data_IF_373799052661
#
_entry.id   IF_373799052661
#
_cell.length_a   1.000
_cell.length_b   1.000
_cell.length_c   1.000
_cell.angle_alpha   90.00
_cell.angle_beta   90.00
_cell.angle_gamma   90.00
#
_symmetry.space_group_name_H-M   'P 1'
#
loop_
_entity.id
_entity.type
_entity.pdbx_description
1 polymer ?
#
# COMPACT_ATOMS: atom_id res chain seq x y z
N UNK A 1 -67.22 8.80 -24.07
CA UNK A 1 -66.21 8.59 -25.43
C UNK A 1 -65.22 10.29 -25.28
N UNK A 2 -63.71 10.38 -25.32
CA UNK A 2 -62.83 9.08 -25.53
C UNK A 2 -61.51 9.81 -25.15
N UNK A 3 -61.03 9.18 -24.58
CA UNK A 3 -59.11 9.23 -23.63
C UNK A 3 -58.15 10.23 -24.42
N UNK A 4 -57.08 10.59 -23.52
CA UNK A 4 -55.89 10.56 -23.36
C UNK A 4 -55.45 11.83 -23.84
N UNK A 5 -54.19 12.95 -23.46
CA UNK A 5 -53.20 11.71 -23.43
C UNK A 5 -52.16 12.93 -21.92
N UNK A 6 -51.57 12.94 -21.37
CA UNK A 6 -50.66 13.01 -20.51
C UNK A 6 -48.98 13.40 -21.21
N UNK A 7 -48.38 14.40 -20.54
CA UNK A 7 -47.06 14.37 -20.84
C UNK A 7 -46.29 14.94 -19.82
N UNK A 8 -45.71 14.69 -19.35
CA UNK A 8 -44.77 14.77 -17.93
C UNK A 8 -43.55 15.82 -18.25
N UNK A 9 -43.42 16.64 -17.38
CA UNK A 9 -42.27 17.59 -17.13
C UNK A 9 -40.96 17.07 -15.95
N UNK A 10 -40.48 16.33 -16.08
CA UNK A 10 -39.61 16.04 -15.08
C UNK A 10 -38.53 17.45 -14.86
N UNK A 11 -38.37 17.67 -14.13
CA UNK A 11 -37.42 18.83 -13.76
C UNK A 11 -36.27 18.59 -13.11
N UNK A 12 -35.40 18.70 -13.29
CA UNK A 12 -33.93 18.28 -13.42
C UNK A 12 -33.23 19.07 -11.90
N UNK A 13 -33.15 18.22 -11.01
CA UNK A 13 -32.45 18.93 -9.60
C UNK A 13 -31.48 19.04 -9.83
N UNK A 14 -30.28 19.82 -10.17
CA UNK A 14 -28.91 19.93 -10.24
C UNK A 14 -28.92 20.43 -8.60
N UNK A 15 -28.14 19.29 -7.97
CA UNK A 15 -27.61 19.28 -6.31
C UNK A 15 -25.82 19.95 -6.77
N UNK A 16 -25.70 21.24 -6.81
CA UNK A 16 -24.20 22.09 -5.85
C UNK A 16 -23.42 21.11 -5.19
N UNK A 17 -22.85 19.79 -5.33
CA UNK A 17 -21.53 19.75 -4.12
C UNK A 17 -20.34 21.29 -4.42
N UNK A 18 -20.09 21.42 -3.30
CA UNK A 18 -19.31 22.83 -3.48
C UNK A 18 -18.10 22.25 -2.37
N UNK A 19 -17.03 21.99 -2.79
CA UNK A 19 -16.05 22.49 -1.58
C UNK A 19 -15.16 20.88 -1.22
N UNK A 20 -14.43 20.06 -2.63
CA UNK A 20 -13.49 19.55 -2.18
C UNK A 20 -12.84 18.91 -3.43
N UNK A 21 -11.99 20.10 -4.25
CA UNK A 21 -11.61 19.39 -5.33
C UNK A 21 -10.00 18.80 -5.28
N UNK A 22 -10.62 17.58 -4.83
CA UNK A 22 -8.97 16.51 -5.22
C UNK A 22 -9.38 16.15 -6.92
N UNK A 23 -8.64 16.51 -7.75
CA UNK A 23 -8.27 16.13 -8.97
C UNK A 23 -7.40 14.72 -8.84
N UNK A 24 -7.92 13.53 -8.82
CA UNK A 24 -8.12 12.25 -9.09
C UNK A 24 -8.01 12.63 -10.50
N UNK A 25 -6.62 12.19 -11.51
CA UNK A 25 -6.66 11.96 -12.78
C UNK A 25 -6.75 10.66 -12.89
N UNK A 26 -8.67 10.27 -12.79
CA UNK A 26 -8.61 8.82 -13.13
C UNK A 26 -9.07 9.00 -14.61
N UNK A 27 -7.64 8.50 -14.96
CA UNK A 27 -7.44 7.95 -16.77
C UNK A 27 -8.76 6.64 -16.91
N UNK A 28 -9.71 6.52 -17.69
CA UNK A 28 -10.54 5.75 -17.71
C UNK A 28 -10.10 4.60 -18.82
N UNK A 29 -9.63 3.53 -18.48
CA UNK A 29 -9.00 2.99 -19.38
C UNK A 29 -10.44 1.91 -20.35
N UNK A 30 -10.21 1.45 -21.71
CA UNK A 30 -11.35 1.05 -22.18
C UNK A 30 -10.70 -0.64 -22.43
N UNK A 31 -10.77 -1.08 -21.00
CA UNK A 31 -10.72 -2.50 -21.20
C UNK A 31 -12.06 -3.22 -21.29
N UNK A 32 -11.95 -3.92 -22.52
CA UNK A 32 -13.61 -4.30 -23.36
C UNK A 32 -14.05 -5.33 -22.26
N UNK A 33 -13.96 -5.35 -21.21
CA UNK A 33 -14.69 -5.80 -20.39
C UNK A 33 -16.29 -5.11 -19.62
N UNK A 34 -17.40 -5.94 -19.24
CA UNK A 34 -18.36 -5.10 -18.70
C UNK A 34 -18.11 -4.40 -17.83
N UNK A 35 -17.87 -2.79 -17.42
CA UNK A 35 -17.59 -2.17 -16.49
C UNK A 35 -19.23 -2.24 -16.14
N UNK A 36 -19.51 -2.48 -14.41
CA UNK A 36 -20.43 -2.45 -13.82
C UNK A 36 -20.21 -1.02 -13.82
N UNK A 37 -21.25 -0.34 -14.28
CA UNK A 37 -20.90 1.76 -13.74
C UNK A 37 -22.08 1.24 -12.83
N UNK A 38 -21.40 1.39 -11.46
CA UNK A 38 -21.94 1.59 -10.12
C UNK A 38 -22.45 3.27 -10.16
N UNK A 39 -24.11 3.53 -10.48
CA UNK A 39 -24.19 4.96 -10.44
C UNK A 39 -24.61 4.66 -9.21
N UNK A 40 -24.41 4.78 -8.57
CA UNK A 40 -24.72 5.23 -7.16
C UNK A 40 -24.22 6.67 -6.45
N UNK A 41 -24.64 7.70 -6.55
CA UNK A 41 -24.40 8.69 -5.13
C UNK A 41 -24.17 8.08 -4.13
N UNK A 42 -23.01 7.61 -3.50
CA UNK A 42 -22.98 6.77 -2.19
C UNK A 42 -22.55 7.67 -1.42
N UNK A 43 -22.85 8.46 -0.24
CA UNK A 43 -22.37 9.48 0.93
C UNK A 43 -22.09 8.40 1.74
N UNK A 44 -20.23 8.65 1.69
CA UNK A 44 -19.67 8.41 2.79
C UNK A 44 -19.18 9.51 3.52
N UNK A 45 -19.94 9.54 5.24
CA UNK A 45 -19.28 10.42 6.17
C UNK A 45 -18.35 10.11 6.96
N UNK A 46 -17.12 11.10 7.36
CA UNK A 46 -16.41 10.86 8.15
C UNK A 46 -16.64 11.31 9.63
N UNK A 47 -17.41 10.57 10.15
CA UNK A 47 -18.34 10.53 11.45
C UNK A 47 -17.19 11.22 12.51
N UNK A 48 -15.92 11.50 12.16
CA UNK A 48 -15.41 11.63 13.25
C UNK A 48 -14.85 10.71 14.20
N UNK A 49 -13.78 10.67 15.41
CA UNK A 49 -13.79 9.50 16.00
C UNK A 49 -14.66 9.30 17.00
N UNK A 50 -15.50 8.48 17.32
CA UNK A 50 -16.11 8.38 18.36
C UNK A 50 -16.96 6.84 19.09
N UNK A 51 -16.93 6.96 19.92
CA UNK A 51 -16.75 5.10 20.17
C UNK A 51 -18.76 4.85 20.49
N UNK A 52 -19.45 5.84 19.59
CA UNK A 52 -20.58 4.92 19.19
C UNK A 52 -21.04 6.13 17.27
N UNK A 53 -22.10 5.16 16.58
CA UNK A 53 -22.09 5.26 15.29
C UNK A 53 -23.82 4.93 15.25
N UNK A 54 -24.31 6.01 14.97
CA UNK A 54 -26.05 5.32 14.53
C UNK A 54 -26.11 5.64 12.93
N UNK A 55 -26.58 4.30 12.07
CA UNK A 55 -26.98 4.53 10.80
C UNK A 55 -28.10 4.03 10.46
N UNK A 56 -29.00 5.51 10.26
CA UNK A 56 -30.51 4.59 9.46
C UNK A 56 -30.24 4.19 8.32
N UNK A 57 -31.16 3.48 8.08
CA UNK A 57 -31.19 2.28 6.99
C UNK A 57 -32.85 2.02 6.59
N UNK A 58 -32.88 1.63 5.10
CA UNK A 58 -34.31 0.95 4.59
C UNK A 58 -33.71 -0.51 4.08
N UNK A 59 -34.44 -1.68 4.76
CA UNK A 59 -34.32 -2.99 4.28
C UNK A 59 -35.39 -3.66 3.18
N UNK A 60 -35.95 -2.38 1.99
CA UNK A 60 -36.91 -3.00 1.23
C UNK A 60 -38.17 -2.02 2.03
N UNK A 61 -39.62 -2.39 1.07
CA UNK A 61 -40.60 -1.08 1.24
C UNK A 61 -41.23 -1.61 2.71
N UNK A 62 -41.00 -0.62 3.53
CA UNK A 62 -41.60 -0.28 4.76
C UNK A 62 -40.79 -0.69 5.58
N UNK A 63 -39.63 -1.37 5.29
CA UNK A 63 -38.63 -1.89 6.54
C UNK A 63 -37.77 -1.32 7.22
N UNK A 64 -37.69 -0.36 7.76
CA UNK A 64 -36.52 0.94 8.72
C UNK A 64 -36.19 0.06 9.49
N UNK A 65 -34.85 0.69 9.70
CA UNK A 65 -34.20 0.63 11.02
C UNK A 65 -32.69 1.19 11.36
N UNK A 66 -31.73 1.22 12.28
CA UNK A 66 -30.85 1.66 12.03
C UNK A 66 -29.80 0.85 12.70
N UNK A 67 -28.59 0.43 11.88
CA UNK A 67 -27.33 -0.01 12.94
C UNK A 67 -26.38 0.73 13.53
N UNK A 68 -26.50 0.35 14.68
CA UNK A 68 -25.72 0.67 15.76
C UNK A 68 -24.23 -0.04 15.89
N UNK A 69 -22.91 1.09 15.99
CA UNK A 69 -21.69 0.51 16.04
C UNK A 69 -20.89 1.01 17.25
N UNK A 70 -20.89 0.32 18.34
CA UNK A 70 -20.21 0.85 19.43
C UNK A 70 -19.13 0.21 19.56
N UNK A 71 -17.73 0.89 19.58
CA UNK A 71 -16.76 1.16 20.41
C UNK A 71 -16.47 -0.51 21.85
N UNK A 72 -16.34 -1.04 21.84
CA UNK A 72 -15.95 -2.24 23.03
C UNK A 72 -14.14 -1.79 23.50
N UNK A 73 -14.14 -2.80 24.43
CA UNK A 73 -12.50 -2.93 24.63
C UNK A 73 -11.74 -3.39 23.63
N UNK A 74 -10.15 -2.88 23.72
CA UNK A 74 -9.47 -2.71 22.87
C UNK A 74 -9.69 -3.20 21.29
N UNK A 75 -10.70 -1.81 21.22
CA UNK A 75 -10.48 -1.33 19.39
C UNK A 75 -11.76 -2.62 18.49
N UNK A 76 -11.96 -2.80 19.76
CA UNK A 76 -13.28 -4.08 18.77
C UNK A 76 -14.51 -3.82 18.58
N UNK A 77 -15.53 -3.74 17.64
CA UNK A 77 -16.72 -3.01 17.15
C UNK A 77 -17.58 -3.72 17.62
N UNK A 78 -18.78 -3.94 18.53
CA UNK A 78 -20.01 -4.27 18.39
C UNK A 78 -21.07 -3.91 17.44
N UNK A 79 -21.68 -4.61 16.47
CA UNK A 79 -22.52 -4.01 15.63
C UNK A 79 -23.78 -4.77 15.80
N UNK A 80 -24.72 -3.62 16.17
CA UNK A 80 -26.07 -4.34 16.68
C UNK A 80 -27.21 -3.78 14.81
N UNK A 81 -28.25 -4.41 14.75
CA UNK A 81 -28.85 -3.76 13.94
C UNK A 81 -30.36 -3.42 14.88
N UNK A 82 -30.98 -2.43 14.68
CA UNK A 82 -32.12 -2.23 15.93
C UNK A 82 -33.28 -1.78 14.69
N UNK A 83 -34.34 -2.35 14.23
CA UNK A 83 -35.38 -2.35 13.33
C UNK A 83 -36.47 -1.23 14.10
N UNK A 84 -37.15 -0.23 13.70
CA UNK A 84 -37.98 0.27 14.33
C UNK A 84 -39.41 -0.70 14.74
N UNK A 85 -39.74 -1.86 14.27
CA UNK A 85 -40.50 -2.51 15.52
C UNK A 85 -39.99 -2.80 17.21
N UNK A 86 -38.62 -2.28 16.99
CA UNK A 86 -37.67 -2.42 18.47
C UNK A 86 -36.67 -3.45 18.64
N UNK A 87 -36.89 -4.30 17.80
CA UNK A 87 -36.30 -5.89 17.82
C UNK A 87 -34.82 -5.72 17.19
N UNK A 88 -33.92 -5.93 18.14
CA UNK A 88 -32.54 -6.06 18.17
C UNK A 88 -31.91 -7.28 17.98
N UNK A 89 -31.06 -7.00 17.10
CA UNK A 89 -30.05 -8.34 16.37
C UNK A 89 -29.04 -7.70 17.05
N UNK A 90 -27.83 -8.99 17.08
CA UNK A 90 -26.10 -8.67 16.91
C UNK A 90 -25.54 -9.22 15.69
N UNK A 91 -24.78 -8.35 15.42
CA UNK A 91 -23.80 -8.58 14.06
C UNK A 91 -22.91 -8.93 14.35
N UNK A 92 -22.86 -10.54 14.13
CA UNK A 92 -20.94 -10.59 14.52
C UNK A 92 -19.84 -10.21 13.46
N UNK A 93 -19.69 -9.76 14.07
CA UNK A 93 -17.78 -8.88 13.35
C UNK A 93 -17.04 -9.20 14.52
N UNK A 94 -15.89 -10.13 13.33
CA UNK A 94 -14.14 -10.31 14.03
C UNK A 94 -13.26 -9.32 13.75
N UNK A 95 -13.53 -8.77 12.91
CA UNK A 95 -12.43 -8.00 11.67
C UNK A 95 -12.41 -6.65 12.03
N UNK A 96 -13.67 -5.93 11.77
CA UNK A 96 -13.68 -4.55 11.84
C UNK A 96 -12.93 -4.13 12.85
N UNK A 97 -11.88 -3.01 12.83
CA UNK A 97 -11.24 -2.27 13.49
C UNK A 97 -10.85 -0.70 12.96
N UNK A 98 -11.50 0.79 14.36
CA UNK A 98 -11.68 1.88 13.94
C UNK A 98 -12.31 2.38 12.72
N UNK A 99 -13.44 2.54 12.73
CA UNK A 99 -14.71 2.92 11.89
C UNK A 99 -14.18 4.34 11.05
N UNK A 100 -13.50 4.67 10.27
CA UNK A 100 -13.21 5.91 9.52
C UNK A 100 -14.75 6.79 8.71
N UNK A 101 -15.27 6.09 8.37
CA UNK A 101 -16.22 6.23 7.27
C UNK A 101 -17.41 5.01 6.80
N UNK A 102 -18.56 5.86 6.77
CA UNK A 102 -19.97 4.48 7.20
C UNK A 102 -20.86 5.59 5.82
N UNK A 103 -21.77 4.78 5.41
CA UNK A 103 -23.09 5.26 4.49
C UNK A 103 -23.46 3.88 4.13
N UNK A 104 -24.70 4.06 3.64
CA UNK A 104 -25.73 3.09 2.53
C UNK A 104 -25.91 3.29 1.55
N UNK A 105 -26.13 1.38 0.29
CA UNK A 105 -26.05 1.37 -0.55
C UNK A 105 -27.09 0.19 -1.11
N UNK A 106 -28.11 0.84 -1.60
CA UNK A 106 -29.02 0.11 -2.77
C UNK A 106 -28.20 -1.06 -3.48
N UNK A 107 -28.06 -1.90 -2.49
CA UNK A 107 -27.36 -3.55 -2.94
C UNK A 107 -28.20 -4.09 -4.21
N UNK A 108 -29.14 -4.56 -3.33
CA UNK A 108 -30.70 -5.54 -3.87
C UNK A 108 -31.32 -5.07 -4.84
N UNK A 109 -31.64 -3.69 -5.18
CA UNK A 109 -32.57 -2.96 -5.57
C UNK A 109 -34.10 -2.50 -4.65
N UNK A 110 -34.50 -1.42 -5.21
CA UNK A 110 -36.34 -1.15 -4.44
C UNK A 110 -35.83 -0.83 -2.81
N UNK A 111 -34.98 -0.10 -2.78
CA UNK A 111 -35.16 0.54 -1.79
C UNK A 111 -34.14 -0.44 -0.49
N UNK A 112 -33.22 -1.61 -0.83
CA UNK A 112 -32.74 -2.60 0.26
C UNK A 112 -31.20 -1.71 0.44
N UNK A 113 -31.38 -1.45 1.35
CA UNK A 113 -30.11 -0.25 1.39
C UNK A 113 -28.78 -1.85 2.16
N UNK A 114 -27.58 -2.10 1.86
CA UNK A 114 -26.83 -2.33 3.24
C UNK A 114 -25.80 -1.24 3.63
N UNK A 115 -25.24 -2.05 4.27
CA UNK A 115 -24.53 -0.46 5.58
C UNK A 115 -23.01 -0.91 4.53
N UNK A 116 -22.20 0.01 4.27
CA UNK A 116 -20.93 -0.04 3.82
C UNK A 116 -20.08 0.58 5.11
N UNK A 117 -19.21 -0.20 5.78
CA UNK A 117 -18.17 0.17 6.24
C UNK A 117 -16.59 -0.03 5.88
N UNK A 118 -16.05 1.58 6.22
CA UNK A 118 -14.10 1.15 6.17
C UNK A 118 -13.86 1.54 7.31
N UNK A 119 -13.22 0.69 7.51
CA UNK A 119 -12.12 1.00 8.91
C UNK A 119 -10.37 0.89 8.53
N UNK A 120 -9.80 1.14 9.48
CA UNK A 120 -8.20 1.27 9.22
C UNK A 120 -7.75 1.01 10.29
N UNK A 121 -6.48 0.36 10.31
CA UNK A 121 -5.51 0.24 11.26
C UNK A 121 -4.17 0.20 10.42
N UNK A 122 -2.96 0.66 11.63
CA UNK A 122 -1.59 0.58 11.25
C UNK A 122 -0.56 0.92 12.05
N UNK A 123 0.59 0.51 11.43
CA UNK A 123 1.62 0.75 12.66
C UNK A 123 3.13 1.02 11.18
N UNK A 124 4.28 1.25 12.16
CA UNK A 124 5.51 1.77 11.22
C UNK A 124 5.79 0.42 10.15
N UNK A 125 5.29 -0.83 10.14
CA UNK A 125 5.43 -1.94 8.97
C UNK A 125 4.17 -2.22 7.77
N UNK A 126 3.23 -2.29 8.63
CA UNK A 126 1.81 -2.32 8.26
C UNK A 126 0.77 -1.34 7.82
N UNK A 127 -0.11 -1.23 7.12
CA UNK A 127 -1.56 -0.85 7.22
C UNK A 127 -2.55 -1.69 6.72
N UNK A 128 -3.48 -1.81 7.63
CA UNK A 128 -4.78 -2.46 7.21
C UNK A 128 -5.86 -1.59 7.23
N UNK A 129 -6.65 -1.63 5.70
CA UNK A 129 -8.01 -1.16 5.36
C UNK A 129 -9.37 -2.31 5.32
N UNK A 130 -10.28 -1.72 6.18
CA UNK A 130 -11.00 -2.61 6.32
C UNK A 130 -12.31 -2.69 5.41
N UNK A 131 -12.78 -3.13 4.38
CA UNK A 131 -13.90 -3.00 3.52
C UNK A 131 -14.92 -4.09 4.27
N UNK A 132 -16.07 -3.19 4.72
CA UNK A 132 -17.51 -4.23 5.29
C UNK A 132 -18.38 -3.98 4.17
N UNK A 133 -19.66 -4.52 4.18
CA UNK A 133 -20.51 -4.72 4.18
C UNK A 133 -21.65 -5.42 4.90
N UNK A 134 -22.73 -4.40 5.81
CA UNK A 134 -22.94 -4.88 6.90
C UNK A 134 -24.78 -5.40 5.98
N UNK A 135 -25.07 -6.85 5.90
CA UNK A 135 -26.67 -7.10 5.45
C UNK A 135 -27.61 -7.08 6.41
N UNK A 136 -28.64 -6.48 6.25
CA UNK A 136 -29.74 -5.95 7.59
C UNK A 136 -30.30 -7.64 7.61
N UNK A 137 -30.57 -8.09 6.30
CA UNK A 137 -31.88 -8.75 6.00
C UNK A 137 -30.59 -10.08 6.47
N UNK A 138 -30.00 -10.73 6.33
CA UNK A 138 -28.86 -11.76 7.17
C UNK A 138 -28.40 -11.33 8.51
N UNK A 139 -28.43 -10.40 9.18
CA UNK A 139 -27.74 -10.04 10.47
C UNK A 139 -26.41 -10.14 9.97
N UNK A 140 -25.75 -10.42 8.87
CA UNK A 140 -24.34 -10.84 8.91
C UNK A 140 -23.31 -9.53 7.94
N UNK A 141 -21.99 -9.61 8.52
CA UNK A 141 -21.32 -9.08 8.08
C UNK A 141 -20.36 -9.43 7.00
N UNK A 142 -19.74 -9.17 5.68
CA UNK A 142 -18.58 -9.49 4.68
C UNK A 142 -17.91 -8.73 4.64
N UNK A 143 -16.64 -8.77 4.65
CA UNK A 143 -15.44 -8.41 4.73
C UNK A 143 -14.33 -8.74 3.94
N UNK A 144 -13.77 -7.31 3.18
CA UNK A 144 -12.34 -7.56 2.47
C UNK A 144 -11.23 -6.91 3.61
N UNK A 145 -10.26 -7.36 4.06
CA UNK A 145 -9.25 -6.39 4.29
C UNK A 145 -7.97 -6.31 3.55
N UNK A 146 -7.61 -5.51 3.45
CA UNK A 146 -6.87 -5.43 2.33
C UNK A 146 -5.23 -4.56 3.26
N UNK A 147 -4.21 -5.37 3.35
CA UNK A 147 -3.44 -5.73 3.88
C UNK A 147 -2.11 -5.10 3.31
N UNK A 148 -1.42 -3.87 3.35
CA UNK A 148 -0.05 -3.57 2.93
C UNK A 148 0.85 -3.10 3.35
N UNK A 149 1.73 -3.73 3.35
CA UNK A 149 3.13 -3.86 3.71
C UNK A 149 3.80 -2.49 3.66
N UNK A 150 4.75 -2.17 4.50
CA UNK A 150 5.50 -1.21 4.22
C UNK A 150 7.11 -1.50 3.60
N UNK A 151 6.78 -2.12 3.49
CA UNK A 151 8.58 -2.59 3.09
C UNK A 151 7.76 -2.36 1.56
N UNK A 152 8.91 -1.70 1.08
CA UNK A 152 9.13 -0.97 -0.31
C UNK A 152 9.66 -2.08 -1.87
N UNK A 153 9.99 -3.49 -0.84
CA UNK A 153 10.25 -4.55 -1.55
C UNK A 153 8.90 -5.19 -2.05
N UNK A 154 7.81 -5.23 -1.39
CA UNK A 154 6.58 -6.28 -1.29
C UNK A 154 5.37 -5.18 -0.85
N UNK A 155 5.18 -4.13 -1.93
CA UNK A 155 3.85 -2.87 -2.30
C UNK A 155 2.48 -4.23 -2.16
N UNK A 156 2.34 -5.02 -2.81
CA UNK A 156 1.59 -5.59 -3.31
C UNK A 156 0.70 -6.05 -2.20
N UNK A 157 -0.97 -5.42 -2.35
CA UNK A 157 -1.51 -5.67 -1.57
C UNK A 157 -2.34 -6.78 -1.15
N UNK A 158 -1.86 -7.38 0.19
CA UNK A 158 -2.36 -8.86 0.36
C UNK A 158 -4.24 -8.37 0.79
N UNK A 159 -4.99 -9.47 0.45
CA UNK A 159 -6.13 -9.49 0.38
C UNK A 159 -7.01 -10.48 1.37
N UNK A 160 -7.57 -10.00 2.43
CA UNK A 160 -7.92 -11.09 3.72
C UNK A 160 -9.96 -10.88 3.54
N UNK A 161 -10.43 -12.04 2.73
CA UNK A 161 -11.80 -11.92 3.15
C UNK A 161 -12.45 -12.59 4.64
N UNK A 162 -13.43 -12.43 4.74
CA UNK A 162 -14.46 -13.21 6.25
C UNK A 162 -14.73 -14.42 5.52
N UNK A 163 -14.70 -15.12 6.33
CA UNK A 163 -15.35 -16.78 6.53
C UNK A 163 -16.06 -16.91 5.36
N UNK A 164 -17.37 -15.83 5.31
CA UNK A 164 -18.33 -16.24 4.52
C UNK A 164 -18.81 -15.75 3.24
N UNK A 165 -17.56 -14.85 3.37
CA UNK A 165 -17.43 -14.18 1.84
C UNK A 165 -17.40 -14.84 0.66
N UNK A 166 -16.63 -16.44 0.67
CA UNK A 166 -17.02 -16.72 -0.72
C UNK A 166 -18.93 -17.68 -0.68
N UNK A 167 -19.43 -17.50 0.34
CA UNK A 167 -21.37 -17.76 0.49
C UNK A 167 -21.75 -17.29 -0.75
N UNK A 168 -22.86 -18.04 -1.71
CA UNK A 168 -23.35 -17.55 -2.61
C UNK A 168 -24.80 -16.59 -2.32
N UNK A 169 -24.92 -16.62 -1.29
CA UNK A 169 -26.12 -15.86 0.06
C UNK A 169 -25.36 -14.21 -0.42
N UNK A 170 -24.04 -14.24 -0.39
CA UNK A 170 -23.36 -12.76 -0.39
C UNK A 170 -22.83 -12.62 -1.79
N UNK A 171 -23.35 -13.00 -2.71
CA UNK A 171 -22.78 -12.67 -4.15
C UNK A 171 -22.65 -11.14 -4.97
N UNK A 172 -23.43 -10.48 -4.14
CA UNK A 172 -23.50 -8.80 -3.98
C UNK A 172 -22.81 -8.12 -3.43
N UNK A 173 -22.71 -8.41 -1.90
CA UNK A 173 -21.61 -7.87 -1.56
C UNK A 173 -19.93 -8.23 -1.92
N UNK A 174 -20.41 -9.37 -1.94
CA UNK A 174 -18.86 -9.77 -2.74
C UNK A 174 -18.32 -9.14 -3.40
N UNK A 175 -19.50 -9.13 -4.43
CA UNK A 175 -19.43 -8.51 -5.74
C UNK A 175 -19.06 -6.52 -5.91
N UNK A 176 -19.58 -6.55 -4.93
CA UNK A 176 -19.57 -4.56 -4.87
C UNK A 176 -17.88 -4.57 -4.21
N UNK A 177 -17.99 -5.44 -3.28
CA UNK A 177 -16.13 -5.44 -2.30
C UNK A 177 -15.38 -5.69 -3.63
N UNK A 178 -14.90 -6.60 -4.50
CA UNK A 178 -14.00 -6.37 -5.50
C UNK A 178 -13.81 -5.59 -5.90
N UNK A 179 -15.27 -4.80 -6.47
CA UNK A 179 -15.18 -3.16 -7.51
C UNK A 179 -14.40 -2.34 -6.43
N UNK A 180 -14.88 -2.43 -5.19
CA UNK A 180 -14.82 -1.03 -4.10
C UNK A 180 -13.43 -1.62 -3.66
N UNK A 181 -12.30 -2.20 -3.57
CA UNK A 181 -11.37 -2.38 -3.09
C UNK A 181 -10.07 -1.40 -3.95
N UNK A 182 -10.61 -1.40 -4.94
CA UNK A 182 -9.33 -0.43 -5.84
C UNK A 182 -9.84 0.93 -5.65
N UNK A 183 -10.44 1.52 -5.09
CA UNK A 183 -10.91 2.49 -4.94
C UNK A 183 -9.82 3.18 -2.92
N UNK A 184 -9.55 1.69 -2.31
CA UNK A 184 -8.86 1.73 -1.37
C UNK A 184 -7.25 1.48 -1.32
N UNK A 185 -6.80 1.43 -2.74
CA UNK A 185 -5.45 1.10 -3.43
C UNK A 185 -5.20 -0.22 -3.07
N UNK A 186 -5.77 -1.06 -3.46
CA UNK A 186 -5.70 -2.22 -4.23
C UNK A 186 -4.57 -2.03 -5.13
N UNK A 187 -3.89 -2.90 -4.87
CA UNK A 187 -2.67 -3.00 -5.82
C UNK A 187 -2.29 -4.32 -5.54
N UNK A 188 -2.18 -4.60 -7.45
CA UNK A 188 -1.56 -6.02 -7.90
C UNK A 188 -0.28 -6.04 -8.89
N UNK A 189 0.55 -6.97 -8.82
CA UNK A 189 1.06 -7.57 -9.93
C UNK A 189 0.93 -6.51 -11.26
N UNK A 190 0.16 -6.62 -11.83
CA UNK A 190 -0.22 -6.05 -12.93
C UNK A 190 -0.51 -4.58 -13.37
N UNK A 191 -0.95 -3.85 -12.12
CA UNK A 191 -0.78 -2.46 -11.68
C UNK A 191 0.41 -1.88 -11.75
N UNK A 192 1.39 -2.86 -11.21
CA UNK A 192 3.11 -2.60 -10.47
C UNK A 192 3.88 -2.10 -12.10
N UNK A 193 3.59 -4.02 -12.92
CA UNK A 193 4.21 -4.21 -14.32
C UNK A 193 3.77 -2.50 -14.94
N UNK A 194 2.19 -1.90 -15.29
CA UNK A 194 1.99 -1.42 -15.97
C UNK A 194 2.52 0.01 -15.83
N UNK A 195 3.06 0.16 -14.39
CA UNK A 195 3.42 1.34 -13.94
C UNK A 195 4.73 1.19 -13.78
N UNK A 196 5.69 0.12 -14.15
CA UNK A 196 7.20 -0.29 -14.46
C UNK A 196 7.77 1.57 -13.89
N UNK A 197 8.20 2.57 -14.67
CA UNK A 197 8.61 3.37 -14.34
C UNK A 197 8.60 4.69 -13.64
N UNK A 198 7.13 4.29 -12.80
CA UNK A 198 7.44 5.22 -11.31
C UNK A 198 8.06 4.21 -10.32
N UNK A 199 8.86 5.29 -9.65
CA UNK A 199 10.33 5.46 -8.85
C UNK A 199 9.49 4.71 -8.01
N UNK A 200 8.68 5.05 -7.27
CA UNK A 200 7.94 4.37 -5.68
C UNK A 200 7.88 2.74 -5.77
N UNK A 201 8.24 2.19 -7.24
CA UNK A 201 8.25 0.60 -7.58
C UNK A 201 9.51 0.39 -7.70
N UNK A 202 10.69 1.03 -7.85
CA UNK A 202 11.68 0.98 -7.87
C UNK A 202 12.30 -0.20 -6.86
N UNK A 203 11.81 0.10 -5.46
CA UNK A 203 12.53 -1.38 -4.80
C UNK A 203 12.02 -2.64 -5.07
N UNK A 204 11.21 -2.35 -5.04
CA UNK A 204 10.41 -4.21 -5.48
C UNK A 204 11.11 -4.56 -6.97
N UNK A 205 10.94 -3.81 -7.45
CA UNK A 205 11.66 -4.19 -9.03
C UNK A 205 13.71 -4.51 -9.04
N UNK A 206 13.99 -3.60 -8.14
CA UNK A 206 15.56 -4.15 -7.64
C UNK A 206 15.30 -5.62 -6.95
N UNK A 207 14.15 -5.60 -6.02
CA UNK A 207 14.70 -7.09 -5.13
C UNK A 207 14.17 -8.17 -5.85
N UNK A 208 13.34 -7.94 -7.04
CA UNK A 208 12.91 -8.96 -7.71
C UNK A 208 14.32 -9.68 -8.83
N UNK A 209 14.81 -8.52 -9.03
CA UNK A 209 16.29 -8.93 -9.67
C UNK A 209 17.27 -9.17 -9.03
N UNK A 210 17.60 -8.99 -7.81
CA UNK A 210 18.65 -9.17 -7.03
C UNK A 210 18.71 -9.26 -5.39
N UNK A 211 17.17 -9.66 -5.10
CA UNK A 211 16.97 -10.61 -3.76
C UNK A 211 18.28 -11.39 -3.66
N UNK A 212 18.18 -12.69 -4.58
CA UNK A 212 19.18 -13.55 -4.26
C UNK A 212 20.41 -13.24 -4.08
N UNK A 213 21.09 -12.13 -4.54
CA UNK A 213 22.24 -11.69 -4.88
C UNK A 213 22.86 -12.04 -3.52
N UNK A 214 23.94 -12.59 -3.39
CA UNK A 214 24.56 -12.82 -1.95
C UNK A 214 26.11 -12.48 -2.44
N UNK A 215 26.85 -13.31 -3.63
CA UNK A 215 28.30 -12.36 -3.97
C UNK A 215 28.26 -12.31 -5.80
N UNK A 216 27.87 -11.28 -6.06
CA UNK A 216 27.56 -11.38 -7.50
C UNK A 216 27.11 -9.94 -8.51
N UNK A 217 26.94 -10.22 -9.44
CA UNK A 217 26.45 -9.04 -10.16
C UNK A 217 24.82 -8.55 -10.11
N UNK A 218 24.74 -7.55 -10.32
CA UNK A 218 23.12 -6.99 -9.63
C UNK A 218 23.00 -6.29 -11.12
N UNK A 219 21.72 -6.19 -11.42
CA UNK A 219 20.94 -5.09 -12.26
C UNK A 219 20.41 -3.88 -12.11
N UNK A 220 20.98 -3.14 -12.01
CA UNK A 220 20.71 -1.96 -11.93
C UNK A 220 19.30 -0.95 -12.67
N UNK A 221 18.93 -0.89 -12.33
CA UNK A 221 17.52 0.21 -13.41
C UNK A 221 17.64 1.22 -12.43
N UNK A 222 18.04 2.22 -13.84
CA UNK A 222 17.61 3.86 -13.66
C UNK A 222 16.53 4.17 -14.07
N UNK A 223 15.72 4.90 -13.66
CA UNK A 223 14.94 5.90 -13.88
C UNK A 223 14.83 7.52 -13.59
N UNK A 224 14.23 8.50 -14.42
CA UNK A 224 14.32 9.76 -14.38
C UNK A 224 13.87 10.30 -13.52
N UNK A 225 14.68 11.64 -13.02
CA UNK A 225 14.67 12.55 -11.69
C UNK A 225 14.65 12.25 -10.62
N UNK A 226 14.70 12.36 -9.42
CA UNK A 226 15.08 12.44 -7.98
C UNK A 226 14.40 10.89 -7.16
N UNK A 227 14.93 10.44 -6.32
CA UNK A 227 14.26 9.61 -5.58
C UNK A 227 13.11 10.47 -4.91
N UNK A 228 11.73 9.49 -4.35
CA UNK A 228 11.11 10.19 -3.59
C UNK A 228 10.91 9.88 -1.93
N UNK A 229 11.33 11.42 -2.02
CA UNK A 229 12.25 12.08 -0.87
C UNK A 229 11.13 11.90 0.50
N UNK A 230 10.63 10.42 1.16
CA UNK A 230 9.36 10.31 1.83
C UNK A 230 10.05 9.47 3.04
N UNK A 231 10.99 8.95 3.33
CA UNK A 231 11.45 8.58 4.87
C UNK A 231 12.48 8.99 4.74
N UNK A 232 13.10 9.22 6.75
CA UNK A 232 14.16 9.71 7.02
C UNK A 232 15.48 9.33 6.80
N UNK A 233 16.05 10.49 6.32
CA UNK A 233 17.73 10.08 5.97
C UNK A 233 18.73 9.46 6.93
N UNK A 234 19.08 8.17 6.86
CA UNK A 234 19.94 8.13 7.97
C UNK A 234 21.59 8.48 7.85
N UNK A 235 21.76 8.20 6.62
CA UNK A 235 23.12 8.87 5.69
C UNK A 235 23.10 9.68 4.55
N UNK A 236 24.47 9.72 3.90
CA UNK A 236 23.67 10.52 2.80
C UNK A 236 25.70 10.85 2.59
N UNK A 237 26.42 9.91 1.41
CA UNK A 237 27.53 10.37 0.98
C UNK A 237 27.43 10.76 -0.48
N UNK A 238 28.52 11.59 -1.22
CA UNK A 238 28.36 12.23 -1.88
C UNK A 238 29.74 11.62 -2.50
N UNK A 239 29.90 11.55 -3.98
CA UNK A 239 30.87 11.40 -4.90
C UNK A 239 31.10 11.52 -5.96
N UNK A 240 31.38 12.67 -6.42
CA UNK A 240 31.18 13.28 -8.07
C UNK A 240 29.55 13.99 -7.83
N UNK A 241 29.34 13.62 -9.08
CA UNK A 241 27.86 13.96 -9.31
C UNK A 241 26.86 12.95 -8.63
N UNK A 242 27.05 11.84 -8.32
CA UNK A 242 26.48 10.63 -7.29
C UNK A 242 26.30 11.15 -6.19
N UNK A 243 24.83 10.80 -5.65
CA UNK A 243 24.71 11.04 -4.33
C UNK A 243 24.27 9.87 -3.81
N UNK A 244 24.52 9.35 -3.18
CA UNK A 244 23.75 7.90 -2.27
C UNK A 244 23.57 8.28 -1.01
N UNK A 245 21.78 7.63 -0.97
CA UNK A 245 21.40 8.27 0.11
C UNK A 245 20.80 6.99 0.76
N UNK A 246 20.74 6.75 2.17
CA UNK A 246 20.39 5.70 2.95
C UNK A 246 19.38 6.09 3.57
N UNK A 247 17.84 5.52 3.73
CA UNK A 247 16.95 5.95 4.19
C UNK A 247 16.55 4.71 5.71
N UNK A 248 15.56 5.59 6.18
CA UNK A 248 15.38 4.92 7.68
C UNK A 248 14.05 3.28 7.15
N UNK A 249 14.49 2.33 7.49
CA UNK A 249 13.19 1.41 6.85
C UNK A 249 13.08 1.35 5.90
N UNK A 250 14.30 1.93 4.36
CA UNK A 250 14.43 1.85 3.44
C UNK A 250 15.58 1.37 2.43
N UNK A 251 16.08 1.70 1.29
CA UNK A 251 16.78 1.12 0.54
C UNK A 251 17.72 2.50 0.83
N UNK A 252 19.32 2.01 0.11
CA UNK A 252 20.09 2.73 -0.51
C UNK A 252 19.10 3.33 -1.32
N UNK A 253 19.89 4.78 -1.86
CA UNK A 253 19.51 5.50 -3.34
C UNK A 253 20.77 5.87 -3.75
N UNK A 254 21.15 6.25 -5.22
CA UNK A 254 21.48 6.83 -5.74
C UNK A 254 20.67 7.91 -6.52
N UNK A 255 21.52 9.38 -6.82
CA UNK A 255 21.11 9.92 -7.71
C UNK A 255 21.86 10.78 -8.08
N UNK A 256 22.02 10.70 -9.66
CA UNK A 256 22.92 10.99 -10.54
C UNK A 256 22.60 12.55 -10.72
N UNK A 257 23.02 13.79 -10.44
CA UNK A 257 22.81 15.01 -10.75
C UNK A 257 22.92 15.41 -12.41
N UNK A 258 24.24 14.95 -12.59
CA UNK A 258 24.27 15.22 -14.54
C UNK A 258 23.04 14.58 -15.21
N UNK A 259 23.00 13.32 -15.09
CA UNK A 259 21.78 12.30 -16.00
C UNK A 259 20.30 13.17 -15.45
N UNK A 260 20.37 13.94 -14.38
CA UNK A 260 18.99 13.62 -12.99
C UNK A 260 18.28 12.60 -13.49
N UNK A 261 19.31 11.46 -12.93
CA UNK A 261 18.45 9.68 -12.80
C UNK A 261 18.88 9.44 -11.35
N UNK A 262 17.76 8.68 -11.02
CA UNK A 262 17.67 7.64 -9.93
C UNK A 262 17.60 6.14 -9.54
N UNK A 263 18.16 5.46 -9.08
CA UNK A 263 18.18 4.23 -8.92
C UNK A 263 18.72 3.35 -7.63
N UNK A 264 18.24 2.44 -7.08
CA UNK A 264 18.03 1.65 -5.99
C UNK A 264 19.90 1.01 -6.01
N UNK A 265 20.48 0.89 -5.12
CA UNK A 265 21.54 0.05 -5.23
C UNK A 265 21.82 -1.11 -4.24
N UNK A 266 20.76 -0.80 -3.19
CA UNK A 266 20.80 -1.83 -1.91
C UNK A 266 19.60 -2.20 -1.56
N UNK A 267 18.57 -2.80 -1.07
CA UNK A 267 17.61 -3.05 -0.36
C UNK A 267 17.47 -3.81 0.54
N UNK A 268 17.47 -3.76 1.66
CA UNK A 268 17.89 -5.22 3.12
C UNK A 268 16.39 -6.24 2.52
N UNK A 269 16.65 -7.17 3.13
CA UNK A 269 15.84 -8.35 3.42
C UNK A 269 15.26 -8.35 3.94
N UNK A 270 14.86 -7.75 5.11
CA UNK A 270 13.75 -7.02 6.09
C UNK A 270 13.61 -5.85 6.24
N UNK A 271 13.07 -4.73 6.28
CA UNK A 271 12.91 -3.37 6.30
C UNK A 271 13.62 -2.46 7.89
N UNK A 272 13.05 -3.84 9.11
CA UNK A 272 14.08 -2.85 9.83
C UNK A 272 15.10 -3.33 9.80
N UNK A 273 15.83 -3.65 8.88
CA UNK A 273 17.72 -3.82 9.14
C UNK A 273 17.73 -2.54 7.94
N UNK A 274 17.57 -1.47 8.25
CA UNK A 274 18.06 -0.59 7.48
C UNK A 274 19.27 -0.38 7.67
N UNK A 275 19.30 0.53 5.96
CA UNK A 275 20.85 1.07 6.14
C UNK A 275 21.51 2.44 7.29
N UNK A 276 22.20 2.19 8.00
CA UNK A 276 22.63 3.13 8.85
C UNK A 276 23.78 4.29 8.56
N UNK A 277 24.72 3.53 7.42
CA UNK A 277 26.22 4.05 7.33
C UNK A 277 26.62 4.12 6.20
N UNK A 278 27.11 4.87 5.77
CA UNK A 278 27.62 4.86 3.73
C UNK A 278 29.02 5.19 3.79
N UNK A 279 30.44 4.48 3.27
CA UNK A 279 31.43 4.45 3.64
C UNK A 279 31.84 4.53 1.50
N UNK A 280 32.83 5.16 1.49
CA UNK A 280 33.87 4.59 -0.10
C UNK A 280 35.09 4.77 -0.20
N UNK A 281 35.65 3.57 -0.87
CA UNK A 281 36.77 3.46 -0.59
C UNK A 281 37.29 3.37 -2.35
N UNK A 282 37.81 3.95 -3.43
CA UNK A 282 38.02 3.87 -4.52
C UNK A 282 36.18 3.62 -4.99
N UNK A 283 36.18 2.16 -6.29
CA UNK A 283 35.02 2.34 -6.86
C UNK A 283 33.82 1.51 -5.49
N UNK A 284 33.93 0.95 -4.67
CA UNK A 284 33.56 -0.18 -3.19
C UNK A 284 32.87 1.20 -2.34
N UNK A 285 31.42 1.10 -2.33
CA UNK A 285 30.36 1.78 -1.47
C UNK A 285 30.37 0.61 -0.26
N UNK A 286 30.47 0.75 0.97
CA UNK A 286 30.54 0.34 2.10
C UNK A 286 29.37 0.48 2.30
N UNK A 287 28.15 -0.26 2.76
CA UNK A 287 26.83 0.08 3.74
C UNK A 287 26.83 -0.96 4.97
N UNK A 288 26.75 0.05 5.89
CA UNK A 288 26.24 -0.77 7.23
C UNK A 288 24.71 -0.55 7.56
N UNK A 289 24.10 -1.48 8.00
CA UNK A 289 22.63 -1.70 8.51
C UNK A 289 22.35 -2.28 9.76
N UNK A 290 21.66 -1.87 10.51
CA UNK A 290 21.31 -2.25 11.89
C UNK A 290 21.05 -3.43 12.47
N UNK A 291 20.96 -4.64 11.14
CA UNK A 291 20.52 -6.13 11.40
C UNK A 291 21.01 -7.40 10.41
N UNK A 292 21.32 -6.76 9.40
CA UNK A 292 21.99 -7.60 8.56
C UNK A 292 23.57 -7.73 8.44
N UNK A 293 24.27 -6.64 8.60
CA UNK A 293 25.24 -6.20 8.93
C UNK A 293 26.24 -5.21 7.71
N UNK A 294 27.49 -5.78 7.37
CA UNK A 294 27.91 -5.24 6.31
C UNK A 294 27.85 -5.83 4.43
N UNK A 295 27.68 -4.89 3.73
CA UNK A 295 27.53 -4.97 2.21
C UNK A 295 28.38 -3.98 1.48
N UNK A 296 28.98 -4.54 0.57
CA UNK A 296 29.76 -4.06 -0.26
C UNK A 296 29.04 -3.99 -1.53
N UNK A 297 29.23 -2.83 -2.56
CA UNK A 297 28.97 -2.29 -4.13
C UNK A 297 29.90 -1.89 -4.62
N UNK A 298 30.63 -2.51 -5.99
CA UNK A 298 31.33 -2.26 -6.68
C UNK A 298 30.48 -0.97 -7.45
N UNK A 299 30.33 0.23 -7.39
CA UNK A 299 29.68 1.14 -8.22
C UNK A 299 30.30 1.30 -9.55
N UNK A 300 30.93 0.99 -10.18
CA UNK A 300 31.74 0.33 -11.30
C UNK A 300 31.00 -0.88 -12.50
N UNK A 301 31.10 -1.66 -11.49
CA UNK A 301 30.46 -2.69 -12.34
C UNK A 301 29.42 -3.60 -11.16
N UNK A 302 28.47 -2.59 -10.33
CA UNK A 302 27.56 -3.19 -9.66
C UNK A 302 27.29 -4.50 -9.35
N UNK A 303 28.88 -5.01 -8.69
CA UNK A 303 28.63 -6.55 -7.85
C UNK A 303 28.53 -6.34 -6.79
N UNK A 304 27.39 -6.80 -5.78
CA UNK A 304 27.27 -7.10 -4.88
C UNK A 304 28.08 -8.21 -3.45
N UNK A 305 28.27 -7.43 -2.12
CA UNK A 305 28.40 -8.60 -1.40
C UNK A 305 27.85 -8.48 -0.54
N UNK A 306 27.32 -9.27 0.31
CA UNK A 306 26.79 -9.16 1.80
C UNK A 306 27.43 -10.43 2.61
N UNK A 307 27.98 -9.30 3.15
CA UNK A 307 29.04 -10.36 4.58
C UNK A 307 28.12 -10.83 5.66
N UNK A 308 27.14 -10.44 5.97
CA UNK A 308 26.88 -10.88 7.22
C UNK A 308 27.41 -10.50 8.64
N UNK A 309 28.60 -9.74 8.18
CA UNK A 309 29.24 -9.26 9.50
C UNK A 309 28.54 -7.58 9.83
N UNK A 310 28.88 -7.96 11.40
CA UNK A 310 28.02 -6.36 12.14
C UNK A 310 29.04 -6.29 12.61
N UNK A 311 29.16 -5.13 12.73
CA UNK A 311 30.13 -3.53 13.11
C UNK A 311 29.14 -2.47 13.94
N UNK A 312 29.64 -1.87 15.00
CA UNK A 312 28.49 -1.50 15.62
C UNK A 312 28.76 0.08 15.11
N UNK A 313 29.62 0.54 14.63
CA UNK A 313 30.26 1.59 14.02
C UNK A 313 31.29 1.96 12.76
N UNK A 314 31.41 1.83 11.97
CA UNK A 314 32.25 2.50 10.96
C UNK A 314 33.39 3.18 10.76
N UNK A 315 34.15 3.11 11.71
CA UNK A 315 35.17 4.32 11.92
C UNK A 315 36.55 4.67 10.93
N UNK A 316 36.74 3.26 9.90
CA UNK A 316 37.68 2.96 8.90
C UNK A 316 36.95 2.05 8.40
N UNK A 317 37.36 3.07 6.59
CA UNK A 317 36.99 1.62 5.50
C UNK A 317 38.15 1.97 4.16
N UNK A 318 39.07 0.88 3.91
CA UNK A 318 39.86 1.09 3.09
C UNK A 318 39.48 0.05 2.19
N UNK A 319 40.16 0.18 0.47
CA UNK A 319 40.46 -0.94 -0.40
C UNK A 319 42.13 -1.05 -0.31
N UNK A 320 42.54 -1.76 -0.64
CA UNK A 320 43.72 -2.12 -1.08
C UNK A 320 44.12 -3.97 -1.26
N UNK A 321 44.46 -4.01 -2.83
CA UNK A 321 44.86 -5.41 -2.99
C UNK A 321 44.42 -6.42 -3.33
N UNK A 322 42.82 -5.95 -3.61
CA UNK A 322 41.51 -7.05 -3.63
C UNK A 322 41.19 -7.07 -2.29
N UNK A 323 41.79 -6.27 -1.10
CA UNK A 323 40.53 -7.08 0.01
C UNK A 323 40.28 -5.40 0.71
N UNK A 324 38.81 -5.70 1.23
CA UNK A 324 38.45 -4.56 1.86
C UNK A 324 38.69 -4.49 3.45
N UNK A 325 39.12 -3.45 3.85
CA UNK A 325 39.46 -3.62 5.50
C UNK A 325 38.02 -2.85 6.32
N UNK A 326 37.74 -3.22 7.21
CA UNK A 326 36.87 -2.03 8.00
C UNK A 326 37.46 -2.18 9.69
N UNK A 327 37.63 -1.07 10.19
CA UNK A 327 38.33 -0.99 11.62
C UNK A 327 39.56 -1.77 11.76
N UNK A 328 40.21 -1.70 11.01
CA UNK A 328 41.60 -2.95 11.18
C UNK A 328 41.29 -4.40 11.47
N UNK A 329 39.75 -4.57 12.15
CA UNK A 329 39.55 -5.59 12.74
C UNK A 329 38.81 -6.41 11.89
N UNK A 330 38.84 -5.93 10.51
CA UNK A 330 37.52 -6.61 9.80
C UNK A 330 38.56 -6.66 8.48
N UNK A 331 39.08 -7.62 7.50
CA UNK A 331 39.26 -8.05 6.34
C UNK A 331 38.34 -8.74 5.39
N UNK A 332 38.20 -8.36 4.23
CA UNK A 332 37.28 -9.48 3.23
C UNK A 332 38.11 -9.27 1.98
N UNK A 333 38.08 -10.28 0.88
CA UNK A 333 38.83 -10.52 -0.15
C UNK A 333 37.92 -10.28 -0.99
N UNK A 334 37.82 -9.24 -2.03
CA UNK A 334 36.67 -8.46 -2.97
C UNK A 334 37.06 -9.53 -4.17
N UNK A 335 36.24 -9.42 -5.30
CA UNK A 335 36.12 -10.06 -6.92
C UNK A 335 37.73 -9.54 -7.31
N UNK A 336 38.00 -9.84 -8.27
CA UNK A 336 39.04 -9.51 -8.93
C UNK A 336 38.52 -9.06 -9.71
N UNK A 337 39.03 -7.53 -10.01
CA UNK A 337 38.53 -6.50 -11.20
C UNK A 337 38.82 -7.36 -12.12
N UNK A 338 37.56 -7.22 -13.22
CA UNK A 338 37.91 -7.42 -14.95
C UNK A 338 39.35 -6.80 -14.95
N UNK A 339 40.22 -6.97 -15.62
CA UNK A 339 41.57 -6.52 -16.21
C UNK A 339 41.04 -5.48 -16.98
N UNK A 340 41.21 -4.27 -16.67
CA UNK A 340 40.72 -2.88 -17.22
C UNK A 340 41.29 -3.45 -19.03
N UNK A 341 40.19 -3.40 -19.64
CA UNK A 341 40.81 -3.93 -21.14
C UNK A 341 41.93 -2.40 -21.56
N UNK A 342 43.13 -3.37 -21.54
CA UNK A 342 43.90 -2.30 -22.26
C UNK A 342 43.52 -1.73 -23.86
N UNK A 343 42.69 -0.30 -23.83
CA UNK A 343 42.34 -0.24 -25.19
C UNK A 343 43.42 0.12 -26.01
#
# INVERSE_FOLDING_TARGET
>A
MTYAKRLLAVGLVACLVMGCREKSNARTENRGDEQVVIPVAFLITSPGRSDHYEYPFQAGPGRTGTVLIDLQERATYRIQIEWDSGERVDVPCEDVLDVTRLGSLDLYGQDDQAIVLVGAEGGTGFSTTYLGVINPRAAEVVTLALIRSHEATNPLTEVQPSANFNDSRFAAERAFLESFKHKYGYLDEEAIRWDAGNVMYAPYFWAQANGDVTDGPMTIRRLPGRHPERASVNDQLADGDIVYTAFFKGAVWAYDKDANECFVVFHPDYYYCWPTELRKAGNWLLINTRGEGLFLVDTTTWWLKRTGVHVDEVTAFTVSNGMARVNDSFALSLPAQPAEGGE
#
